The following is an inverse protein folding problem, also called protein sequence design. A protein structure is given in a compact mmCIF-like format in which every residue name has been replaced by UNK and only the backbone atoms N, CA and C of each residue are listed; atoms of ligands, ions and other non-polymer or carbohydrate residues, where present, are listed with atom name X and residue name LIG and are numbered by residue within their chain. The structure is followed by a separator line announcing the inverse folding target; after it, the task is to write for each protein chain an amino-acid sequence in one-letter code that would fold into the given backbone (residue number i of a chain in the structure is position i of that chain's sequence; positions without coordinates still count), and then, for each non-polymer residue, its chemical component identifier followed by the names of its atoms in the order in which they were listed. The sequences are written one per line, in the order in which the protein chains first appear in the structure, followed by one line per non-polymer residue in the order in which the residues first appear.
data_IF_933979666632
#
_entry.id   IF_933979666632
#
_cell.length_a   1.000
_cell.length_b   1.000
_cell.length_c   1.000
_cell.angle_alpha   90.00
_cell.angle_beta   90.00
_cell.angle_gamma   90.00
#
_symmetry.space_group_name_H-M   'P 1'
#
loop_
_entity.id
_entity.type
_entity.pdbx_description
1 polymer ?
#
# COMPACT_ATOMS: atom_id res chain seq x y z
N UNK A 1 -19.11 3.96 16.29
CA UNK A 1 -17.81 4.42 15.34
C UNK A 1 -16.98 5.26 16.65
N UNK A 2 -15.66 5.16 16.63
CA UNK A 2 -15.22 5.39 17.73
C UNK A 2 -13.70 5.32 16.80
N UNK A 3 -12.40 5.73 18.08
CA UNK A 3 -10.99 5.66 17.81
C UNK A 3 -10.38 4.83 16.33
N UNK A 4 -11.08 3.16 17.09
CA UNK A 4 -11.12 2.06 16.19
C UNK A 4 -11.36 2.48 14.78
N UNK A 5 -12.30 2.87 14.49
CA UNK A 5 -12.40 2.87 12.60
C UNK A 5 -11.79 3.88 12.20
N UNK A 6 -11.03 4.82 13.31
CA UNK A 6 -10.04 6.01 12.56
C UNK A 6 -8.72 5.26 12.38
N UNK A 7 -8.22 4.46 13.24
CA UNK A 7 -7.34 3.07 13.08
C UNK A 7 -6.81 2.51 12.07
N UNK A 8 -8.42 2.34 11.50
CA UNK A 8 -8.27 1.17 10.66
C UNK A 8 -8.19 1.60 9.32
N UNK A 9 -8.46 3.13 8.97
CA UNK A 9 -8.19 3.80 7.86
C UNK A 9 -7.20 4.50 7.80
N UNK A 10 -6.01 4.34 6.70
CA UNK A 10 -4.77 5.51 6.05
C UNK A 10 -5.26 5.57 5.16
N UNK A 11 -4.89 7.03 4.84
CA UNK A 11 -4.72 7.39 3.64
C UNK A 11 -3.37 8.28 3.66
N UNK A 12 -2.78 8.04 2.34
CA UNK A 12 -1.76 8.48 1.50
C UNK A 12 -1.58 9.77 0.26
N UNK A 13 -0.74 10.16 -0.28
CA UNK A 13 -1.20 10.86 -1.51
C UNK A 13 0.35 10.55 -2.17
N UNK A 14 -0.17 9.93 -3.17
CA UNK A 14 1.22 9.75 -3.97
C UNK A 14 1.73 10.95 -4.56
N UNK A 15 3.01 11.03 -4.88
CA UNK A 15 3.95 12.46 -6.21
C UNK A 15 4.94 11.73 -6.64
N UNK A 16 5.53 12.02 -7.47
CA UNK A 16 6.72 11.99 -8.34
C UNK A 16 7.54 11.54 -7.37
N UNK A 17 8.14 12.13 -6.34
CA UNK A 17 8.99 11.80 -5.64
C UNK A 17 8.61 10.19 -4.31
N UNK A 18 7.23 10.16 -4.64
CA UNK A 18 7.11 9.12 -3.39
C UNK A 18 7.68 7.74 -4.01
N UNK A 19 8.29 7.08 -3.06
CA UNK A 19 9.08 5.84 -3.25
C UNK A 19 8.82 5.22 -2.40
N UNK A 20 9.79 3.77 -2.58
CA UNK A 20 9.44 2.41 -1.83
C UNK A 20 9.85 2.60 -0.70
N UNK A 21 10.57 3.38 -0.05
CA UNK A 21 11.28 3.72 0.98
C UNK A 21 10.24 4.25 2.19
N UNK A 22 9.73 5.41 1.25
CA UNK A 22 8.73 5.78 2.45
C UNK A 22 7.26 4.91 1.96
N UNK A 23 6.86 4.43 1.19
CA UNK A 23 5.60 3.05 1.21
C UNK A 23 6.33 1.79 2.48
N UNK A 24 6.92 1.62 1.74
CA UNK A 24 7.37 -0.33 2.29
C UNK A 24 8.40 -0.25 3.46
N UNK A 25 10.01 0.06 2.90
CA UNK A 25 10.59 0.08 3.87
C UNK A 25 12.06 1.06 3.52
N UNK A 26 12.80 1.44 4.28
CA UNK A 26 14.13 1.99 3.68
C UNK A 26 15.12 2.83 4.57
N UNK A 27 15.98 2.59 4.40
CA UNK A 27 17.41 3.14 5.57
C UNK A 27 17.24 4.62 5.76
N UNK A 28 18.13 5.08 6.93
CA UNK A 28 17.65 6.18 6.69
C UNK A 28 18.66 6.63 7.77
N UNK A 29 19.67 7.62 7.63
CA UNK A 29 20.43 7.81 8.18
C UNK A 29 20.70 8.35 9.89
N UNK A 30 21.38 7.87 10.66
CA UNK A 30 21.28 8.46 11.94
C UNK A 30 22.89 8.69 12.94
N UNK A 31 22.72 9.34 13.64
CA UNK A 31 23.81 9.96 14.02
C UNK A 31 24.95 8.82 14.41
N UNK A 32 24.53 7.42 14.53
CA UNK A 32 25.41 6.23 14.36
C UNK A 32 25.89 5.61 13.36
N UNK A 33 24.96 6.44 12.38
CA UNK A 33 25.01 5.10 10.71
C UNK A 33 23.45 5.39 10.13
N UNK A 34 23.04 3.94 9.92
CA UNK A 34 21.94 3.76 9.08
C UNK A 34 20.83 3.18 10.32
N UNK A 35 19.49 3.08 10.12
CA UNK A 35 18.69 2.39 10.60
C UNK A 35 17.23 2.02 9.51
N UNK A 36 17.20 0.79 9.41
CA UNK A 36 16.00 0.08 8.70
C UNK A 36 14.47 1.10 9.52
N UNK A 37 14.23 1.89 8.60
CA UNK A 37 12.78 2.87 8.85
C UNK A 37 11.50 1.80 8.10
N UNK A 38 10.78 1.25 8.88
CA UNK A 38 9.22 1.04 7.85
C UNK A 38 8.33 1.90 7.31
N UNK A 39 7.59 1.27 6.65
CA UNK A 39 6.86 2.57 5.61
C UNK A 39 5.49 3.03 5.94
N UNK A 40 4.78 3.80 5.56
CA UNK A 40 3.60 3.37 5.45
C UNK A 40 2.30 2.17 5.23
N UNK A 41 2.68 1.85 4.82
CA UNK A 41 1.92 0.49 3.78
C UNK A 41 2.38 -0.93 4.90
N UNK A 42 3.89 -0.52 4.82
CA UNK A 42 4.40 -2.20 5.91
C UNK A 42 3.70 -2.04 7.10
N UNK A 43 3.63 -0.92 7.96
CA UNK A 43 3.18 -0.86 9.29
C UNK A 43 1.91 -0.83 9.12
N UNK A 44 0.72 -0.21 8.20
CA UNK A 44 -0.53 -0.66 7.96
C UNK A 44 -0.82 -2.23 7.67
N UNK A 45 -0.40 -3.05 7.46
CA UNK A 45 -0.32 -4.12 7.07
C UNK A 45 -0.21 -4.61 8.13
N UNK A 46 0.70 -4.32 9.36
CA UNK A 46 0.84 -5.09 10.40
C UNK A 46 -0.13 -5.05 11.61
N UNK A 47 -0.74 -3.94 11.34
CA UNK A 47 -1.87 -3.85 12.13
C UNK A 47 -2.87 -4.64 11.93
N UNK A 48 -2.91 -4.37 10.43
CA UNK A 48 -4.35 -5.57 10.14
C UNK A 48 -3.91 -6.79 10.47
N UNK A 49 -3.03 -7.49 9.87
CA UNK A 49 -2.57 -8.66 10.71
C UNK A 49 -2.72 -9.25 12.04
N UNK A 50 -2.85 -8.39 12.82
CA UNK A 50 -2.93 -8.49 14.57
C UNK A 50 -4.62 -8.46 14.63
N UNK A 51 -5.40 -7.76 13.59
CA UNK A 51 -6.83 -7.23 14.36
C UNK A 51 -7.81 -8.01 12.61
N UNK A 52 -7.29 -9.53 12.74
CA UNK A 52 -7.87 -10.15 11.38
C UNK A 52 -9.05 -10.49 11.32
N UNK A 53 -9.99 -9.92 12.20
CA UNK A 53 -11.55 -9.91 12.43
C UNK A 53 -12.30 -8.79 11.70
N UNK A 54 -11.53 -7.87 11.86
CA UNK A 54 -11.97 -6.53 10.96
C UNK A 54 -11.25 -5.84 9.89
N UNK A 55 -11.94 -5.14 9.26
CA UNK A 55 -11.62 -4.65 7.85
C UNK A 55 -10.75 -3.44 7.91
N UNK A 56 -9.59 -3.37 7.03
CA UNK A 56 -8.54 -2.05 7.16
C UNK A 56 -8.73 -1.59 5.72
N UNK A 57 -8.43 -0.10 5.50
CA UNK A 57 -8.59 0.45 4.40
C UNK A 57 -7.58 1.45 4.33
N UNK A 58 -6.38 0.86 3.49
CA UNK A 58 -5.31 1.69 2.98
C UNK A 58 -6.02 2.95 1.40
N UNK A 59 -5.81 3.88 1.59
CA UNK A 59 -6.57 4.80 0.47
C UNK A 59 -4.88 5.62 0.28
N UNK A 60 -5.21 5.31 -1.20
CA UNK A 60 -3.96 6.34 -2.07
C UNK A 60 -4.77 7.23 -2.88
N UNK A 61 -4.82 8.57 -2.05
CA UNK A 61 -4.96 9.62 -3.26
C UNK A 61 -3.88 9.90 -4.33
N UNK A 62 -4.37 10.15 -5.49
CA UNK A 62 -3.74 10.56 -6.66
C UNK A 62 -2.84 9.46 -6.76
N UNK A 63 -3.56 8.63 -7.13
CA UNK A 63 -3.11 6.70 -7.29
C UNK A 63 -1.95 7.26 -8.66
N UNK A 64 -2.30 8.03 -9.81
CA UNK A 64 -1.80 7.75 -10.74
C UNK A 64 -0.67 8.95 -11.32
N UNK A 65 -0.17 9.92 -9.66
CA UNK A 65 0.90 10.24 -10.14
C UNK A 65 2.48 9.62 -9.43
N UNK A 66 2.06 8.47 -8.77
CA UNK A 66 3.38 7.60 -8.79
C UNK A 66 3.87 6.24 -9.40
N UNK A 67 4.57 5.84 -9.23
CA UNK A 67 4.46 4.42 -9.80
C UNK A 67 4.21 3.38 -9.01
N UNK A 68 3.50 2.89 -9.34
CA UNK A 68 2.95 1.92 -8.51
C UNK A 68 3.55 0.55 -8.40
N UNK A 69 4.22 0.19 -9.26
CA UNK A 69 4.96 -1.11 -9.38
C UNK A 69 6.76 -0.80 -8.63
N UNK A 70 7.16 0.01 -8.64
CA UNK A 70 8.73 0.83 -7.97
C UNK A 70 8.06 0.82 -6.73
N UNK A 71 6.33 1.38 -6.34
CA UNK A 71 6.21 2.07 -5.03
C UNK A 71 6.34 0.60 -4.14
N UNK A 72 5.33 -0.42 -4.89
CA UNK A 72 5.29 -1.46 -3.90
C UNK A 72 6.13 -2.63 -4.09
N UNK A 73 7.27 -2.60 -5.43
CA UNK A 73 8.11 -3.12 -5.39
C UNK A 73 7.86 -4.87 -5.34
N UNK A 74 8.48 -5.59 -4.31
CA UNK A 74 8.40 -7.30 -4.46
C UNK A 74 6.71 -7.28 -4.09
N UNK A 75 6.06 -6.41 -3.55
CA UNK A 75 4.64 -6.72 -2.64
C UNK A 75 3.38 -6.27 -3.80
N UNK A 76 3.81 -5.48 -5.27
CA UNK A 76 3.01 -5.54 -5.88
C UNK A 76 2.32 -6.95 -6.58
N UNK A 77 2.76 -7.84 -6.95
CA UNK A 77 2.34 -9.44 -6.95
C UNK A 77 1.53 -9.51 -6.03
N UNK A 78 1.66 -8.91 -4.36
CA UNK A 78 0.51 -9.56 -3.21
C UNK A 78 -0.50 -9.16 -3.22
N UNK A 79 -0.82 -8.18 -3.94
CA UNK A 79 -1.80 -7.32 -3.77
C UNK A 79 -3.52 -7.85 -4.15
N UNK A 80 -3.09 -8.93 -5.17
CA UNK A 80 -4.39 -9.22 -5.51
C UNK A 80 -4.90 -10.75 -5.19
N UNK A 81 -6.32 -10.50 -4.88
CA UNK A 81 -7.14 -11.17 -3.85
C UNK A 81 -6.60 -12.51 -4.03
N UNK A 82 -6.34 -13.34 -4.82
CA UNK A 82 -5.82 -14.71 -4.83
C UNK A 82 -4.08 -14.97 -4.07
N UNK A 83 -3.61 -13.74 -4.28
CA UNK A 83 -2.27 -13.85 -3.58
C UNK A 83 -2.21 -13.44 -1.97
N UNK A 84 -3.37 -12.75 -1.47
CA UNK A 84 -3.30 -12.14 -0.27
C UNK A 84 -3.26 -13.61 0.58
N UNK A 85 -1.92 -12.91 1.96
CA UNK A 85 -1.93 -14.09 2.82
C UNK A 85 -0.83 -14.57 2.62
N UNK A 86 -0.38 -14.88 0.79
CA UNK A 86 1.31 -15.12 0.77
C UNK A 86 2.06 -14.62 0.80
N UNK A 87 3.41 -15.51 1.41
CA UNK A 87 4.56 -14.50 2.22
C UNK A 87 5.53 -14.22 1.45
N UNK A 88 6.50 -13.41 1.20
CA UNK A 88 7.82 -13.26 0.57
C UNK A 88 8.69 -13.26 1.13
N UNK A 89 9.88 -12.53 0.81
CA UNK A 89 11.11 -12.39 1.88
C UNK A 89 10.86 -10.93 1.11
N UNK A 90 11.17 -10.23 2.15
CA UNK A 90 11.49 -8.64 1.48
C UNK A 90 13.00 -8.10 1.44
N UNK A 91 12.70 -7.06 0.65
CA UNK A 91 14.15 -6.88 -0.27
C UNK A 91 15.13 -6.32 0.79
N UNK A 92 14.81 -5.63 2.01
CA UNK A 92 16.02 -5.31 2.60
C UNK A 92 15.75 -5.61 3.90
N UNK A 93 15.48 -6.78 4.17
CA UNK A 93 15.54 -7.84 5.60
C UNK A 93 14.87 -9.23 4.95
N UNK A 94 15.54 -9.84 5.96
CA UNK A 94 15.08 -11.49 6.46
C UNK A 94 13.79 -11.51 6.59
N UNK A 95 12.91 -10.87 7.12
CA UNK A 95 11.53 -10.93 7.02
C UNK A 95 10.58 -11.46 5.56
N UNK A 96 10.25 -12.20 6.16
CA UNK A 96 8.46 -12.78 5.41
C UNK A 96 7.67 -11.58 5.34
N UNK A 97 7.02 -11.19 4.28
CA UNK A 97 6.05 -10.39 4.43
C UNK A 97 4.78 -10.92 3.98
N UNK A 98 3.96 -10.75 4.12
CA UNK A 98 2.43 -10.84 3.33
C UNK A 98 1.17 -10.00 3.94
N UNK A 99 0.36 -9.68 2.73
CA UNK A 99 -0.65 -8.64 2.68
C UNK A 99 -1.65 -9.24 3.42
N UNK A 100 -1.94 -9.08 4.36
CA UNK A 100 -3.60 -10.09 4.80
C UNK A 100 -4.88 -9.71 4.18
N UNK A 101 -5.68 -10.65 4.16
CA UNK A 101 -6.61 -10.55 3.33
C UNK A 101 -7.65 -9.54 3.84
N UNK A 102 -7.57 -9.18 4.97
CA UNK A 102 -8.68 -8.13 5.31
C UNK A 102 -7.94 -6.62 5.08
N UNK A 103 -7.05 -6.55 4.51
CA UNK A 103 -6.73 -5.13 3.54
C UNK A 103 -7.23 -4.59 2.37
N UNK A 104 -7.78 -3.70 2.51
CA UNK A 104 -8.68 -3.05 1.18
C UNK A 104 -7.52 -1.73 0.53
N UNK A 105 -6.86 -1.88 -0.32
CA UNK A 105 -6.51 -0.49 -0.95
C UNK A 105 -7.81 0.13 -2.27
N UNK A 106 -7.77 1.24 -2.02
CA UNK A 106 -8.58 2.35 -2.80
C UNK A 106 -7.54 3.10 -3.17
N UNK A 107 -7.68 3.39 -4.69
CA UNK A 107 -7.08 4.27 -5.44
C UNK A 107 -8.12 5.91 -5.39
N UNK A 108 -7.50 6.74 -5.66
CA UNK A 108 -8.40 7.94 -5.82
C UNK A 108 -7.53 8.96 -7.30
N UNK A 109 -8.00 8.96 -7.62
CA UNK A 109 -7.89 10.07 -9.28
C UNK A 109 -8.32 10.84 -9.62
N UNK A 110 -7.83 11.81 -10.09
CA UNK A 110 -8.66 13.36 -10.94
C UNK A 110 -8.95 12.53 -12.56
N UNK A 111 -10.84 12.54 -12.36
CA UNK A 111 -11.10 11.95 -13.75
C UNK A 111 -10.61 12.71 -14.75
N UNK A 112 -10.04 13.90 -15.13
CA UNK A 112 -9.71 14.12 -16.17
C UNK A 112 -8.12 14.06 -16.67
N UNK A 113 -7.27 12.91 -15.60
CA UNK A 113 -6.27 12.07 -16.16
C UNK A 113 -6.98 11.11 -17.02
N UNK A 114 -5.45 11.37 -18.16
CA UNK A 114 -6.39 10.04 -19.24
C UNK A 114 -5.74 8.52 -18.64
N UNK A 115 -4.66 8.49 -17.61
CA UNK A 115 -4.40 7.47 -17.33
C UNK A 115 -5.16 6.26 -16.58
N UNK A 116 -6.34 7.28 -16.26
CA UNK A 116 -7.24 6.41 -15.66
C UNK A 116 -7.55 4.70 -15.77
N UNK A 117 -7.86 4.76 -17.40
CA UNK A 117 -7.89 2.97 -17.95
C UNK A 117 -5.89 2.45 -17.48
N UNK A 118 -5.29 3.11 -17.43
CA UNK A 118 -4.03 2.70 -17.66
C UNK A 118 -3.52 1.87 -16.32
N UNK A 119 -4.10 2.86 -15.13
CA UNK A 119 -4.20 2.46 -14.07
C UNK A 119 -5.36 1.21 -13.64
N UNK A 120 -6.17 1.20 -14.05
CA UNK A 120 -7.46 0.13 -13.80
C UNK A 120 -6.68 -1.15 -14.35
N UNK A 121 -5.95 -1.38 -15.38
CA UNK A 121 -5.50 -2.05 -16.00
C UNK A 121 -4.09 -3.04 -15.61
N UNK A 122 -3.71 -2.22 -14.73
CA UNK A 122 -2.32 -2.44 -13.75
C UNK A 122 -3.08 -3.15 -12.45
N UNK A 123 -4.40 -2.87 -11.93
CA UNK A 123 -5.12 -3.70 -11.18
C UNK A 123 -5.84 -4.68 -11.45
N UNK A 124 -5.75 -6.15 -11.80
CA UNK A 124 -6.33 -7.19 -12.36
C UNK A 124 -7.09 -7.76 -11.38
N UNK A 125 -7.87 -7.42 -10.22
CA UNK A 125 -9.26 -7.55 -9.64
C UNK A 125 -9.76 -6.69 -8.63
N UNK A 126 -10.74 -6.01 -9.17
CA UNK A 126 -11.58 -5.39 -8.38
C UNK A 126 -12.17 -5.48 -7.13
N UNK A 127 -12.45 -6.63 -6.78
CA UNK A 127 -12.70 -7.42 -5.04
C UNK A 127 -11.14 -7.12 -4.14
N UNK A 128 -9.86 -7.07 -4.86
CA UNK A 128 -9.15 -6.55 -4.00
C UNK A 128 -8.77 -5.02 -3.50
N UNK A 129 -9.12 -4.40 -4.47
CA UNK A 129 -8.95 -2.84 -4.50
C UNK A 129 -9.72 -2.24 -5.84
N UNK A 130 -10.06 -0.47 -5.58
CA UNK A 130 -10.94 -0.36 -6.26
C UNK A 130 -9.98 0.95 -6.78
N UNK A 131 -9.93 1.92 -7.58
CA UNK A 131 -9.51 3.19 -8.25
C UNK A 131 -11.08 3.94 -8.54
N UNK A 132 -11.11 5.30 -7.34
CA UNK A 132 -12.44 5.83 -7.54
C UNK A 132 -12.08 7.45 -8.03
N UNK A 133 -12.53 7.44 -9.18
CA UNK A 133 -12.22 8.99 -10.17
C UNK A 133 -12.70 10.29 -8.91
N UNK A 134 -11.62 11.39 -9.09
CA UNK A 134 -12.16 12.22 -8.09
C UNK A 134 -12.96 13.51 -8.91
N UNK A 135 -13.73 13.64 -8.07
CA UNK A 135 -14.89 14.73 -8.72
C UNK A 135 -14.54 15.91 -9.97
#
# INVERSE_FOLDING_TARGET
MGVKDVERVKMVQFHQSYSYEDFIMGFRPTLSGFELKKGAFYNFCKKAEIDSDNDYFFIIDEINRGNLSKIFGELFMLIEKDKRGSELQLLYSDEKFAVPKNVYIIGMMNTADRSLAKIAGSFVSADTYLVIPEG
#
